data_IF_587936169461
#
_entry.id   IF_587936169461
#
_cell.length_a   1.000
_cell.length_b   1.000
_cell.length_c   1.000
_cell.angle_alpha   90.00
_cell.angle_beta   90.00
_cell.angle_gamma   90.00
#
_symmetry.space_group_name_H-M   'P 1'
#
loop_
_entity.id
_entity.type
_entity.pdbx_description
1 polymer ?
#
# COMPACT_ATOMS: atom_id res chain seq x y z
N UNK A 1 29.23 3.37 -4.10
CA UNK A 1 28.50 1.95 -4.46
C UNK A 1 26.96 1.82 -4.78
N UNK A 2 26.70 1.61 -6.13
CA UNK A 2 25.07 2.33 -6.73
C UNK A 2 24.36 1.02 -6.14
N UNK A 3 23.53 1.54 -5.02
CA UNK A 3 21.69 1.36 -4.91
C UNK A 3 20.42 1.83 -5.62
N UNK A 4 21.04 2.58 -6.35
CA UNK A 4 19.94 3.50 -7.08
C UNK A 4 19.25 2.80 -8.44
N UNK A 5 19.73 1.63 -8.62
CA UNK A 5 18.79 0.93 -10.13
C UNK A 5 18.06 0.09 -9.44
N UNK A 6 17.62 -0.71 -7.95
CA UNK A 6 16.63 -1.66 -7.44
C UNK A 6 15.41 -1.09 -7.66
N UNK A 7 14.95 -0.18 -7.23
CA UNK A 7 14.28 0.94 -7.35
C UNK A 7 13.50 1.30 -8.05
N UNK A 8 14.32 1.93 -9.13
CA UNK A 8 13.81 2.35 -10.48
C UNK A 8 12.91 1.35 -11.23
N UNK A 9 13.60 0.22 -11.16
CA UNK A 9 13.25 -1.03 -12.23
C UNK A 9 11.95 -1.37 -11.33
N UNK A 10 11.85 -1.43 -10.17
CA UNK A 10 10.59 -1.84 -9.31
C UNK A 10 9.49 -0.74 -10.03
N UNK A 11 9.68 0.65 -9.56
CA UNK A 11 8.52 1.43 -10.09
C UNK A 11 8.18 1.43 -11.55
N UNK A 12 9.27 1.25 -12.35
CA UNK A 12 9.16 0.97 -13.39
C UNK A 12 7.69 0.20 -13.55
N UNK A 13 7.87 -0.98 -13.00
CA UNK A 13 7.33 -2.26 -13.60
C UNK A 13 5.54 -1.78 -12.70
N UNK A 14 5.79 -1.72 -11.61
CA UNK A 14 4.64 -0.65 -10.63
C UNK A 14 3.32 0.35 -11.26
N UNK A 15 4.14 1.31 -12.05
CA UNK A 15 3.73 2.43 -12.76
C UNK A 15 2.96 1.94 -13.97
N UNK A 16 3.59 1.30 -14.80
CA UNK A 16 2.93 0.50 -15.79
C UNK A 16 1.26 -0.27 -15.55
N UNK A 17 1.04 -1.38 -14.58
CA UNK A 17 0.09 -1.69 -14.02
C UNK A 17 -1.07 -0.86 -13.86
N UNK A 18 -0.75 0.51 -13.65
CA UNK A 18 -2.17 1.63 -13.41
C UNK A 18 -2.38 2.36 -14.03
N UNK A 19 -1.73 2.58 -15.73
CA UNK A 19 -2.48 3.71 -16.83
C UNK A 19 -3.59 2.68 -17.04
N UNK A 20 -4.73 3.27 -16.87
CA UNK A 20 -5.87 3.27 -17.69
C UNK A 20 -7.00 3.24 -17.02
N UNK A 21 -7.70 4.24 -17.63
CA UNK A 21 -9.39 4.59 -17.11
C UNK A 21 -9.17 5.84 -16.40
N UNK A 22 -9.30 7.48 -16.53
CA UNK A 22 -10.16 8.50 -16.72
C UNK A 22 -9.79 9.44 -17.84
N UNK A 23 -11.06 9.93 -18.77
CA UNK A 23 -10.92 10.52 -19.56
C UNK A 23 -12.25 11.54 -18.90
N UNK A 24 -11.97 12.93 -19.02
CA UNK A 24 -12.63 13.60 -18.87
C UNK A 24 -13.93 14.10 -17.23
N UNK A 25 -13.42 14.09 -16.08
CA UNK A 25 -13.96 14.22 -15.00
C UNK A 25 -13.74 15.70 -14.11
N UNK A 26 -15.30 16.34 -13.86
CA UNK A 26 -14.69 17.62 -13.36
C UNK A 26 -14.02 17.58 -12.00
N UNK A 27 -12.93 18.10 -11.69
CA UNK A 27 -11.68 17.92 -10.56
C UNK A 27 -11.71 19.21 -10.13
N UNK A 28 -11.26 19.12 -8.82
CA UNK A 28 -10.99 20.03 -7.82
C UNK A 28 -9.70 20.30 -7.96
N UNK A 29 -9.37 21.50 -8.67
CA UNK A 29 -8.23 22.15 -8.96
C UNK A 29 -7.86 22.81 -7.36
N UNK A 30 -6.71 22.05 -6.76
CA UNK A 30 -5.69 22.47 -6.24
C UNK A 30 -4.25 22.50 -5.90
N UNK A 31 -3.96 22.84 -7.77
CA UNK A 31 -2.82 23.01 -8.14
C UNK A 31 -1.76 23.84 -7.26
N UNK A 32 -2.32 25.18 -6.59
CA UNK A 32 -1.72 26.28 -5.45
C UNK A 32 -2.39 25.79 -4.08
N UNK A 33 -3.37 24.94 -3.77
CA UNK A 33 -3.84 24.51 -2.27
C UNK A 33 -2.63 24.61 -1.43
N UNK A 34 -3.08 25.04 -0.15
CA UNK A 34 -2.29 24.62 0.55
C UNK A 34 -2.35 23.12 1.89
N UNK A 35 -1.44 22.49 2.79
CA UNK A 35 -1.79 21.57 3.11
C UNK A 35 -3.06 21.26 3.79
N UNK A 36 -3.24 22.63 4.74
CA UNK A 36 -4.93 23.00 5.62
C UNK A 36 -5.82 22.85 4.92
N UNK A 37 -5.84 23.39 3.75
CA UNK A 37 -7.12 23.32 2.79
C UNK A 37 -7.25 21.63 2.22
N UNK A 38 -6.25 21.44 1.95
CA UNK A 38 -6.04 19.25 1.32
C UNK A 38 -6.66 18.99 3.03
N UNK A 39 -6.26 19.31 3.70
CA UNK A 39 -6.84 18.51 4.86
C UNK A 39 -8.17 18.60 5.50
N UNK A 40 -9.12 19.93 5.03
CA UNK A 40 -10.27 19.91 5.42
C UNK A 40 -11.16 19.67 4.48
N UNK A 41 -10.54 19.19 3.03
CA UNK A 41 -11.52 18.55 1.90
C UNK A 41 -11.64 16.97 2.08
N UNK A 42 -10.00 16.51 2.44
CA UNK A 42 -10.29 14.74 2.92
C UNK A 42 -11.12 14.81 4.30
N UNK A 43 -11.87 16.11 5.02
CA UNK A 43 -12.75 15.31 5.97
C UNK A 43 -14.55 14.98 4.76
N UNK A 44 -14.48 15.77 3.51
CA UNK A 44 -15.50 15.32 3.11
C UNK A 44 -14.87 14.65 1.69
N UNK A 45 -15.23 13.28 2.21
CA UNK A 45 -14.62 12.00 0.72
C UNK A 45 -15.15 12.10 -0.20
N UNK A 46 -14.67 12.60 -1.25
CA UNK A 46 -15.56 12.49 -2.85
C UNK A 46 -13.98 12.10 -3.71
N UNK A 47 -14.57 11.66 -4.94
CA UNK A 47 -13.54 11.22 -5.70
C UNK A 47 -12.81 12.59 -6.29
N UNK A 48 -13.66 13.11 -6.13
CA UNK A 48 -13.30 14.63 -6.76
C UNK A 48 -12.16 15.63 -5.94
N UNK A 49 -12.36 15.55 -4.61
CA UNK A 49 -11.07 15.84 -3.74
C UNK A 49 -10.04 14.96 -3.76
N UNK A 50 -10.41 13.65 -3.79
CA UNK A 50 -9.31 12.74 -3.65
C UNK A 50 -8.22 12.70 -5.31
N UNK A 51 -9.06 12.90 -5.97
CA UNK A 51 -8.13 13.04 -7.25
C UNK A 51 -7.39 14.17 -7.23
N UNK A 52 -8.31 15.39 -7.09
CA UNK A 52 -7.19 17.20 -6.74
C UNK A 52 -6.54 16.61 -5.84
N UNK A 53 -6.27 15.80 -4.53
CA UNK A 53 -5.28 15.77 -3.75
C UNK A 53 -4.11 15.37 -4.35
N UNK A 54 -4.27 13.87 -4.63
CA UNK A 54 -3.24 13.17 -5.35
C UNK A 54 -2.39 13.89 -6.41
N UNK A 55 -3.15 14.66 -7.59
CA UNK A 55 -1.94 15.35 -8.25
C UNK A 55 -0.96 16.49 -7.43
N UNK A 56 -1.63 16.70 -6.40
CA UNK A 56 -1.37 18.28 -5.20
C UNK A 56 -0.37 17.32 -4.84
N UNK A 57 -0.32 16.12 -4.08
CA UNK A 57 0.90 15.27 -4.06
C UNK A 57 2.00 14.90 -4.56
N UNK A 58 1.52 14.70 -5.96
CA UNK A 58 2.52 14.62 -6.97
C UNK A 58 3.35 15.41 -7.57
N UNK A 59 3.03 16.58 -7.84
CA UNK A 59 3.79 18.01 -7.67
C UNK A 59 4.13 18.52 -6.48
N UNK A 60 4.05 17.86 -4.95
CA UNK A 60 4.48 18.54 -4.21
C UNK A 60 6.12 18.61 -3.52
N UNK A 61 6.57 19.66 -3.56
CA UNK A 61 7.98 19.72 -2.52
C UNK A 61 7.87 18.86 -1.39
N UNK A 62 9.07 18.91 -0.51
CA UNK A 62 9.58 18.41 0.23
C UNK A 62 8.67 19.33 1.52
N UNK A 63 9.20 20.71 1.43
CA UNK A 63 8.24 21.42 2.71
C UNK A 63 6.69 21.19 2.97
N UNK A 64 6.24 21.19 1.92
CA UNK A 64 5.01 21.39 2.14
C UNK A 64 4.32 19.77 2.11
N UNK A 65 4.82 18.40 1.59
CA UNK A 65 5.01 17.24 1.66
C UNK A 65 4.89 16.98 3.59
N UNK A 66 5.96 17.22 4.44
CA UNK A 66 6.38 17.82 5.27
C UNK A 66 5.06 18.48 6.36
N UNK A 67 5.07 19.65 5.97
CA UNK A 67 3.49 19.61 6.58
C UNK A 67 2.46 19.19 6.36
N UNK A 68 1.81 18.73 5.35
CA UNK A 68 0.81 17.66 4.93
C UNK A 68 0.72 16.98 5.95
N UNK A 69 2.08 15.90 6.09
CA UNK A 69 1.97 14.69 6.70
C UNK A 69 1.97 15.03 8.93
N UNK A 70 2.65 16.55 8.96
CA UNK A 70 2.59 17.06 10.50
C UNK A 70 1.30 17.51 10.61
N UNK A 71 0.06 18.09 9.64
CA UNK A 71 -0.95 17.91 9.92
C UNK A 71 -1.95 16.36 9.73
N UNK A 72 -1.52 15.38 10.30
CA UNK A 72 -2.58 13.90 10.19
C UNK A 72 -3.29 13.72 8.74
N UNK A 73 -2.36 14.07 7.69
CA UNK A 73 -3.09 14.19 6.35
C UNK A 73 -2.99 12.64 6.14
N UNK A 74 -2.16 11.49 6.43
CA UNK A 74 -1.81 10.69 6.08
C UNK A 74 -2.81 9.77 6.97
N UNK A 75 -3.08 10.02 7.83
CA UNK A 75 -4.06 9.49 9.35
C UNK A 75 -5.18 9.27 8.86
N UNK A 76 -5.76 10.43 8.29
CA UNK A 76 -6.66 10.67 7.69
C UNK A 76 -7.11 9.93 6.28
N UNK A 77 -6.74 10.32 5.32
CA UNK A 77 -6.39 9.03 4.14
C UNK A 77 -6.23 7.35 4.69
N UNK A 78 -5.60 6.76 5.63
CA UNK A 78 -5.58 5.27 5.89
C UNK A 78 -6.71 5.23 6.90
N UNK A 79 -7.38 5.76 8.01
CA UNK A 79 -8.60 5.50 8.41
C UNK A 79 -9.62 5.94 7.27
N UNK A 80 -10.01 6.50 6.17
CA UNK A 80 -10.77 6.65 4.90
C UNK A 80 -10.67 5.22 4.34
N UNK A 81 -9.37 5.14 4.43
CA UNK A 81 -9.13 3.31 3.34
C UNK A 81 -9.77 2.26 4.90
N UNK A 82 -9.69 1.77 5.82
CA UNK A 82 -10.71 1.33 6.51
C UNK A 82 -11.67 1.21 6.70
N UNK A 83 -12.30 2.80 6.88
CA UNK A 83 -14.34 3.04 6.73
C UNK A 83 -14.47 2.30 5.06
N UNK A 84 -13.67 2.34 3.96
CA UNK A 84 -14.56 1.98 3.44
C UNK A 84 -14.40 0.44 2.83
N UNK A 85 -12.83 -0.18 3.22
CA UNK A 85 -13.08 -1.93 3.66
C UNK A 85 -13.86 -2.40 4.21
N UNK A 86 -14.23 -1.74 5.72
CA UNK A 86 -15.22 -2.54 5.98
C UNK A 86 -16.77 -2.59 5.45
N UNK A 87 -17.15 -1.60 4.48
CA UNK A 87 -18.48 -1.53 4.06
C UNK A 87 -18.50 -2.04 2.69
N UNK A 88 -17.72 -3.40 2.40
CA UNK A 88 -18.26 -4.02 1.45
C UNK A 88 -18.11 -2.49 -0.24
N UNK A 89 -18.09 -3.71 -1.42
CA UNK A 89 -18.60 -2.68 -2.32
C UNK A 89 -19.24 -2.79 -3.07
N UNK A 90 -20.50 -2.33 -2.20
CA UNK A 90 -21.76 -2.27 -2.55
C UNK A 90 -22.16 -1.43 -3.29
N UNK A 91 -21.27 -0.14 -3.92
CA UNK A 91 -21.81 0.76 -4.76
C UNK A 91 -20.58 0.74 -6.01
N UNK A 92 -20.86 1.09 -7.15
CA UNK A 92 -19.48 1.35 -8.21
C UNK A 92 -18.41 2.61 -7.82
N UNK A 93 -19.28 3.72 -7.47
CA UNK A 93 -19.03 4.94 -6.84
C UNK A 93 -17.50 4.73 -5.43
N UNK A 94 -18.41 3.68 -4.20
CA UNK A 94 -17.29 3.60 -3.30
C UNK A 94 -16.00 3.05 -3.96
N UNK A 95 -15.97 1.93 -4.46
CA UNK A 95 -14.73 0.90 -5.27
C UNK A 95 -14.01 2.32 -5.78
N UNK A 96 -14.58 3.40 -6.84
CA UNK A 96 -13.61 4.17 -6.79
C UNK A 96 -13.33 5.41 -5.88
N UNK A 97 -13.88 5.39 -5.20
CA UNK A 97 -13.47 6.13 -3.97
C UNK A 97 -12.04 5.76 -3.47
N UNK A 98 -12.62 4.46 -2.72
CA UNK A 98 -11.36 3.68 -2.41
C UNK A 98 -10.03 3.71 -2.79
N UNK A 99 -10.35 2.91 -4.55
CA UNK A 99 -9.21 3.13 -5.22
C UNK A 99 -8.21 4.82 -5.56
N UNK A 100 -8.90 5.96 -5.74
CA UNK A 100 -8.94 7.21 -5.87
C UNK A 100 -8.06 8.04 -4.41
N UNK A 101 -8.04 6.86 -3.51
CA UNK A 101 -8.18 7.19 -2.04
C UNK A 101 -6.47 6.40 -1.63
N UNK A 102 -6.63 5.26 -2.27
CA UNK A 102 -5.21 4.33 -2.22
C UNK A 102 -3.99 4.83 -2.90
N UNK A 103 -4.25 6.05 -3.90
CA UNK A 103 -3.31 6.30 -4.95
C UNK A 103 -2.85 7.65 -4.29
N UNK A 104 -3.73 8.50 -3.17
CA UNK A 104 -2.97 9.75 -2.60
C UNK A 104 -1.66 9.30 -1.74
N UNK A 105 -2.09 7.96 -0.95
CA UNK A 105 -0.66 6.67 -0.18
C UNK A 105 -0.03 6.74 -1.10
N UNK A 106 -0.52 6.27 -2.42
CA UNK A 106 0.94 6.36 -3.00
C UNK A 106 1.69 7.34 -3.68
N UNK A 107 0.89 8.44 -3.93
CA UNK A 107 1.46 9.61 -4.54
C UNK A 107 2.35 10.32 -2.53
N UNK A 108 2.25 10.18 -1.72
CA UNK A 108 2.91 10.30 -0.76
C UNK A 108 4.18 9.17 -0.58
N UNK A 109 4.22 7.95 -0.70
CA UNK A 109 5.01 7.06 -0.94
C UNK A 109 6.27 6.88 -1.97
N UNK A 110 5.77 7.69 -2.96
CA UNK A 110 6.24 8.49 -4.46
C UNK A 110 7.33 9.65 -3.62
N UNK A 111 7.28 10.23 -2.49
CA UNK A 111 8.30 11.11 -1.95
C UNK A 111 9.24 10.79 -1.15
N UNK A 112 10.74 11.17 -0.60
CA UNK A 112 11.43 10.54 -0.05
C UNK A 112 11.10 11.10 1.48
N UNK A 113 10.62 11.98 1.78
CA UNK A 113 9.66 12.45 3.02
C UNK A 113 8.99 12.05 3.24
N UNK A 114 7.65 11.25 2.59
CA UNK A 114 6.81 10.51 2.62
C UNK A 114 6.94 8.99 3.25
N UNK A 115 8.24 8.40 2.55
CA UNK A 115 8.80 7.57 2.64
C UNK A 115 9.53 7.06 4.02
N UNK A 116 10.13 8.11 4.50
CA UNK A 116 10.70 8.17 5.76
C UNK A 116 9.82 8.81 7.38
N UNK A 117 9.02 9.71 6.90
CA UNK A 117 7.80 9.93 7.84
C UNK A 117 7.11 8.28 7.61
N UNK A 118 6.53 7.25 7.11
CA UNK A 118 6.13 6.22 7.46
C UNK A 118 7.06 5.28 8.04
N UNK A 119 8.62 5.30 7.85
CA UNK A 119 9.37 4.37 8.11
C UNK A 119 9.81 4.73 9.69
N UNK A 120 9.65 6.42 10.08
CA UNK A 120 9.41 6.71 11.91
C UNK A 120 8.26 6.62 12.18
N UNK A 121 7.72 6.13 11.93
CA UNK A 121 6.28 5.45 12.84
C UNK A 121 5.72 4.14 12.07
N UNK A 122 6.10 3.25 13.19
CA UNK A 122 5.52 1.81 13.07
C UNK A 122 4.19 1.39 12.98
N UNK A 123 3.12 2.22 13.52
CA UNK A 123 1.82 2.32 13.31
C UNK A 123 1.32 2.47 11.87
N UNK A 124 1.99 3.13 10.87
CA UNK A 124 1.60 3.27 9.49
C UNK A 124 1.42 1.94 8.86
N UNK A 125 2.65 1.45 8.53
CA UNK A 125 2.39 0.15 8.08
C UNK A 125 1.46 -0.87 8.54
N UNK A 126 0.90 -0.69 9.74
CA UNK A 126 0.16 -1.60 10.63
C UNK A 126 -1.34 -1.66 10.12
N UNK A 127 -1.18 -0.14 9.65
CA UNK A 127 -2.58 0.29 9.42
C UNK A 127 -2.81 0.05 7.90
N UNK A 128 -1.61 0.02 6.78
CA UNK A 128 -1.54 -0.15 5.50
C UNK A 128 -1.99 -2.00 5.63
N UNK A 129 -1.25 -2.34 6.41
CA UNK A 129 -1.57 -4.50 6.75
C UNK A 129 -3.47 -4.61 6.78
N UNK A 130 -4.06 -3.91 7.69
CA UNK A 130 -5.21 -3.93 8.05
C UNK A 130 -5.83 -3.33 7.02
N UNK A 131 -5.75 -2.48 5.67
CA UNK A 131 -6.50 -2.02 5.39
C UNK A 131 -6.57 -2.99 3.75
N UNK A 132 -5.98 -3.98 3.91
CA UNK A 132 -5.95 -5.41 3.22
C UNK A 132 -7.28 -6.18 3.32
N UNK A 133 -8.15 -5.48 4.45
CA UNK A 133 -9.21 -6.32 4.25
C UNK A 133 -10.65 -6.03 3.52
N UNK A 134 -9.89 -5.06 2.37
CA UNK A 134 -11.08 -4.87 1.40
C UNK A 134 -11.10 -5.89 0.69
N UNK A 135 -12.61 -5.74 0.10
CA UNK A 135 -12.55 -6.82 -0.65
C UNK A 135 -12.50 -6.16 -2.73
N UNK A 136 -11.96 -5.12 -2.33
CA UNK A 136 -11.42 -4.65 -3.99
C UNK A 136 -10.17 -5.44 -4.49
N UNK A 137 -10.21 -6.17 -5.14
CA UNK A 137 -8.39 -6.60 -5.56
C UNK A 137 -7.89 -5.50 -6.27
N UNK A 138 -8.16 -4.83 -6.77
CA UNK A 138 -7.43 -3.90 -7.35
C UNK A 138 -6.64 -2.76 -6.48
N UNK A 139 -7.72 -2.68 -5.47
CA UNK A 139 -7.04 -1.75 -4.33
C UNK A 139 -5.99 -2.75 -3.37
N UNK A 140 -6.37 -3.62 -2.95
CA UNK A 140 -5.93 -4.72 -2.41
C UNK A 140 -4.50 -5.22 -3.08
N UNK A 141 -4.42 -4.96 -4.26
CA UNK A 141 -2.66 -5.25 -4.87
C UNK A 141 -2.54 -3.97 -4.85
N UNK A 142 -2.64 -2.62 -5.07
CA UNK A 142 -1.94 -1.29 -4.65
C UNK A 142 -1.17 -1.34 -3.14
N UNK A 143 -2.49 -1.95 -2.08
CA UNK A 143 -1.54 -2.20 -0.63
C UNK A 143 -0.37 -2.88 -0.46
N UNK A 144 -0.52 -4.20 -0.95
CA UNK A 144 0.73 -4.93 -1.10
C UNK A 144 1.82 -4.24 -1.89
N UNK A 145 1.34 -3.72 -3.19
CA UNK A 145 2.68 -3.04 -3.84
C UNK A 145 3.32 -2.37 -2.60
N UNK A 146 2.59 -1.36 -2.00
CA UNK A 146 3.15 0.04 -1.27
C UNK A 146 4.09 -1.04 0.37
N UNK A 147 3.60 -2.37 0.87
CA UNK A 147 4.12 -2.76 1.42
C UNK A 147 5.49 -3.25 1.05
N UNK A 148 5.46 -3.95 -0.21
CA UNK A 148 6.49 -4.11 -1.00
C UNK A 148 7.66 -3.39 -1.20
N UNK A 149 7.28 -1.89 -1.47
CA UNK A 149 8.02 -1.09 -1.90
C UNK A 149 8.37 -0.20 -0.40
N UNK A 150 7.91 -0.39 0.62
CA UNK A 150 8.82 0.37 2.20
C UNK A 150 10.41 -0.88 2.10
N UNK A 151 9.53 -2.37 2.08
CA UNK A 151 10.30 -3.57 2.49
C UNK A 151 11.77 -3.19 1.38
N UNK A 152 11.47 -2.81 0.33
CA UNK A 152 12.48 -2.41 -0.34
C UNK A 152 13.11 -1.10 -0.41
N UNK A 153 13.11 -0.62 0.02
CA UNK A 153 13.19 0.62 -0.03
C UNK A 153 14.54 1.08 1.05
N UNK A 154 14.23 0.17 2.85
CA UNK A 154 15.10 0.75 3.87
C UNK A 154 15.35 -0.73 4.59
N UNK A 155 15.93 -1.36 5.06
CA UNK A 155 15.93 -2.01 6.21
C UNK A 155 15.14 -2.31 7.01
N UNK A 156 15.06 -1.00 7.59
CA UNK A 156 13.84 -0.85 8.70
C UNK A 156 12.15 -1.07 7.91
N UNK A 157 12.42 -0.75 6.83
CA UNK A 157 10.83 -0.65 5.93
C UNK A 157 10.30 -2.36 5.70
N UNK A 158 11.46 -2.70 5.82
CA UNK A 158 11.62 -4.82 5.71
C UNK A 158 10.53 -5.18 6.96
N UNK A 159 11.60 -4.85 8.14
CA UNK A 159 11.25 -5.09 9.57
C UNK A 159 10.04 -4.82 10.19
N UNK A 160 9.73 -3.77 9.33
CA UNK A 160 7.98 -3.36 9.94
C UNK A 160 7.23 -3.75 8.93
N UNK A 161 7.26 -4.16 7.96
CA UNK A 161 6.49 -4.95 6.76
C UNK A 161 6.24 -6.44 7.94
N UNK A 162 7.28 -6.77 7.96
CA UNK A 162 6.97 -8.08 8.89
C UNK A 162 6.13 -8.51 10.17
N UNK A 163 6.63 -7.18 10.99
CA UNK A 163 5.98 -6.92 12.12
C UNK A 163 4.20 -6.80 11.43
N UNK A 164 4.08 -5.39 11.00
CA UNK A 164 2.85 -5.85 10.37
C UNK A 164 1.96 -6.73 9.91
N UNK A 165 2.45 -7.62 9.23
CA UNK A 165 1.98 -9.11 8.81
C UNK A 165 1.86 -10.21 9.91
N UNK A 166 2.37 -10.09 11.07
CA UNK A 166 2.39 -10.71 12.32
C UNK A 166 1.19 -10.05 13.23
N UNK A 167 1.59 -8.59 13.70
CA UNK A 167 0.47 -8.09 13.64
C UNK A 167 -1.17 -8.45 12.90
N UNK A 168 -1.13 -8.16 11.93
CA UNK A 168 -2.12 -8.75 10.99
C UNK A 168 -2.62 -10.24 11.26
N UNK A 169 -1.91 -10.90 11.68
CA UNK A 169 -2.36 -12.09 11.69
C UNK A 169 -3.11 -12.54 12.97
N UNK A 170 -2.41 -11.73 14.28
CA UNK A 170 -2.92 -11.66 15.30
C UNK A 170 -4.35 -11.15 15.43
N UNK A 171 -4.52 -10.20 14.78
CA UNK A 171 -5.80 -9.27 14.33
C UNK A 171 -7.05 -10.49 14.23
N UNK A 172 -6.59 -10.87 12.74
CA UNK A 172 -7.04 -12.20 12.19
C UNK A 172 -7.43 -13.45 12.44
N UNK A 173 -6.55 -13.48 13.87
CA UNK A 173 -6.37 -14.78 14.63
C UNK A 173 -6.13 -15.98 13.49
N UNK A 174 -5.54 -15.69 12.62
CA UNK A 174 -4.85 -16.65 11.40
C UNK A 174 -3.22 -17.38 12.31
N UNK A 175 -3.19 -18.41 12.09
CA UNK A 175 -2.00 -19.21 12.52
C UNK A 175 -0.69 -18.88 12.17
N UNK A 176 -0.41 -18.05 11.00
CA UNK A 176 0.77 -17.13 10.71
C UNK A 176 0.58 -16.42 10.12
N UNK A 177 1.74 -15.44 10.09
CA UNK A 177 1.89 -13.92 9.51
C UNK A 177 1.59 -13.94 7.47
N UNK A 178 2.23 -15.19 7.11
CA UNK A 178 1.83 -14.71 5.39
C UNK A 178 0.72 -15.49 4.99
N UNK A 179 -0.18 -15.41 6.05
CA UNK A 179 -1.95 -15.76 5.20
C UNK A 179 -2.79 -15.58 4.67
N UNK A 180 -2.12 -13.72 5.27
CA UNK A 180 -2.97 -13.16 3.90
C UNK A 180 -2.67 -13.21 2.27
N UNK A 181 -1.53 -13.76 2.04
CA UNK A 181 -0.80 -13.53 1.07
C UNK A 181 -1.35 -14.74 0.31
N UNK A 182 -0.91 -15.54 1.12
CA UNK A 182 -0.97 -17.24 0.73
C UNK A 182 -2.65 -17.20 0.38
N UNK A 183 -3.79 -17.06 0.91
CA UNK A 183 -5.18 -16.79 0.51
C UNK A 183 -5.69 -16.32 -0.33
N UNK A 184 -4.80 -15.54 -0.60
CA UNK A 184 -5.54 -14.12 -1.76
C UNK A 184 -4.38 -15.01 -3.34
N UNK A 185 -3.65 -15.76 -3.32
CA UNK A 185 -2.64 -16.22 -4.37
C UNK A 185 -3.44 -17.65 -4.46
N UNK A 186 -4.21 -18.22 -3.29
CA UNK A 186 -5.10 -19.54 -3.86
C UNK A 186 -6.55 -18.83 -4.41
N UNK A 187 -7.10 -18.11 -3.89
CA UNK A 187 -8.00 -17.41 -3.91
C UNK A 187 -8.41 -16.95 -5.79
N UNK A 188 -7.64 -15.93 -6.07
CA UNK A 188 -7.65 -15.86 -7.30
C UNK A 188 -7.15 -16.16 -8.82
N UNK A 189 -7.89 -16.11 -9.54
CA UNK A 189 -7.32 -16.58 -11.27
C UNK A 189 -6.73 -14.95 -11.68
N UNK A 190 -6.97 -13.46 -11.30
CA UNK A 190 -6.09 -12.39 -11.81
C UNK A 190 -4.62 -12.69 -11.71
N UNK A 191 -4.61 -12.73 -13.00
CA UNK A 191 -3.02 -13.37 -13.45
C UNK A 191 -2.24 -11.75 -13.11
N UNK A 192 -2.26 -10.43 -13.46
CA UNK A 192 -1.63 -9.29 -12.48
C UNK A 192 -1.64 -9.52 -11.30
N UNK A 193 -3.07 -9.56 -10.60
CA UNK A 193 -2.78 -9.38 -9.39
C UNK A 193 -2.10 -11.05 -8.44
N UNK A 194 -1.81 -12.14 -9.34
CA UNK A 194 -1.12 -13.40 -8.77
C UNK A 194 0.16 -12.95 -9.33
N UNK A 195 0.51 -11.78 -10.08
CA UNK A 195 2.14 -11.85 -9.94
C UNK A 195 2.67 -10.93 -9.20
N UNK A 196 1.37 -9.93 -8.72
CA UNK A 196 1.77 -8.41 -7.48
C UNK A 196 1.97 -9.28 -6.28
N UNK A 197 1.33 -10.53 -5.95
CA UNK A 197 1.56 -11.35 -4.77
C UNK A 197 2.51 -12.06 -4.56
N UNK A 198 3.50 -12.71 -5.68
CA UNK A 198 4.67 -13.57 -5.75
C UNK A 198 5.63 -12.95 -6.42
N UNK A 199 5.41 -11.25 -6.57
CA UNK A 199 6.77 -10.24 -6.20
C UNK A 199 7.07 -9.88 -4.67
N UNK A 200 5.34 -9.39 -4.04
CA UNK A 200 5.76 -9.31 -2.70
C UNK A 200 6.50 -10.49 -1.94
N UNK A 201 6.05 -11.77 -2.46
CA UNK A 201 6.98 -12.51 -1.73
C UNK A 201 8.18 -12.68 -2.38
N UNK A 202 8.85 -12.38 -3.36
CA UNK A 202 10.13 -12.55 -3.82
C UNK A 202 10.88 -11.38 -2.67
N UNK A 203 9.88 -10.31 -2.57
CA UNK A 203 11.07 -8.91 -1.82
C UNK A 203 10.74 -9.47 -0.35
N UNK A 204 9.94 -9.98 0.27
CA UNK A 204 9.66 -10.09 1.29
C UNK A 204 11.44 -11.46 1.64
N UNK A 205 11.15 -12.37 1.19
CA UNK A 205 12.37 -12.84 1.36
C UNK A 205 14.04 -12.97 0.61
N UNK A 206 13.67 -12.30 -1.03
CA UNK A 206 15.61 -11.88 -1.10
C UNK A 206 15.94 -10.40 -0.12
N UNK A 207 15.27 -9.25 0.49
CA UNK A 207 15.55 -8.61 1.18
C UNK A 207 16.10 -9.02 2.49
N UNK A 208 16.04 -10.25 3.18
CA UNK A 208 16.88 -10.76 3.88
C UNK A 208 18.19 -11.04 3.47
N UNK A 209 19.01 -10.33 4.10
CA UNK A 209 20.68 -10.22 3.75
C UNK A 209 20.79 -12.19 4.45
N UNK A 210 20.97 -12.09 5.86
CA UNK A 210 21.57 -13.87 6.14
C UNK A 210 20.91 -14.63 5.65
N UNK A 211 21.66 -15.55 4.87
CA UNK A 211 21.09 -16.85 3.91
C UNK A 211 20.46 -17.64 4.82
N UNK A 212 20.74 -17.66 6.42
CA UNK A 212 19.86 -18.52 7.54
C UNK A 212 18.20 -17.81 7.45
N UNK A 213 18.12 -16.65 7.64
CA UNK A 213 16.86 -16.06 8.08
C UNK A 213 16.16 -16.36 6.01
N UNK A 214 17.01 -15.96 5.53
CA UNK A 214 16.52 -16.03 4.10
C UNK A 214 15.44 -17.82 4.07
N UNK A 215 16.48 -18.27 4.18
CA UNK A 215 15.75 -19.87 4.52
C UNK A 215 14.53 -19.98 5.00
N UNK A 216 15.14 -19.39 6.48
CA UNK A 216 13.75 -19.64 7.37
C UNK A 216 12.56 -18.90 6.63
N UNK A 217 12.41 -17.96 6.19
CA UNK A 217 11.33 -17.33 5.64
C UNK A 217 10.45 -17.55 4.48
N UNK A 218 11.69 -18.62 3.38
CA UNK A 218 10.92 -19.18 2.33
C UNK A 218 10.38 -20.38 2.97
N UNK A 219 10.72 -21.15 3.86
CA UNK A 219 10.12 -22.53 4.35
C UNK A 219 9.23 -21.94 5.30
N UNK A 220 8.63 -20.82 5.86
CA UNK A 220 7.37 -20.47 6.29
C UNK A 220 6.21 -20.13 5.24
N UNK A 221 6.71 -19.64 3.96
CA UNK A 221 5.68 -20.00 2.78
C UNK A 221 5.48 -21.28 2.38
N UNK A 222 6.24 -21.87 1.74
CA UNK A 222 6.34 -23.30 1.65
C UNK A 222 5.20 -24.31 2.36
N UNK A 223 5.93 -24.28 3.51
CA UNK A 223 5.07 -25.14 5.06
C UNK A 223 3.55 -24.92 4.76
N UNK A 224 3.41 -23.61 4.67
CA UNK A 224 1.53 -23.32 4.07
C UNK A 224 1.17 -24.03 2.55
N UNK A 225 1.73 -23.73 1.57
CA UNK A 225 0.95 -24.20 0.13
C UNK A 225 1.16 -25.96 1.49
N UNK A 226 1.73 -26.66 1.40
CA UNK A 226 1.28 -28.01 1.75
C UNK A 226 0.71 -28.35 2.90
N UNK A 227 -0.04 -26.89 4.02
CA UNK A 227 -1.42 -27.30 4.46
C UNK A 227 -2.27 -26.79 4.27
N UNK A 228 -2.43 -25.98 2.86
CA UNK A 228 -3.84 -25.20 2.35
C UNK A 228 -4.29 -26.35 1.18
N UNK A 229 -3.14 -27.63 0.58
CA UNK A 229 -3.75 -28.73 0.02
C UNK A 229 -4.67 -29.71 0.61
N UNK A 230 -5.95 -29.53 0.09
CA UNK A 230 -6.90 -30.67 0.95
C UNK A 230 -6.13 -32.06 0.38
N UNK A 231 -6.14 -32.64 1.34
CA UNK A 231 -6.62 -34.38 0.79
C UNK A 231 -7.52 -34.61 0.74
#
# INVERSE_FOLDING_TARGET
MATSTKWGAVKDQLTRGLATVTDGKVEANLENADPELCIRLLQVPTVVNYSGLQRRLEVSNRSWMVQFLELQGLDLLLEALERLSGRGCARIANALLQLTCVSCVQAIMNSSAGLHFILDNEGYVRMLAQALDTSNVMVKMQLFQLVAALAVFDPRGHHLAFDALDNYKSLKKQQYRFSVIMNELHATNNIPYMVTLLSVVNVLVLQEEELRRRHRVRQEFIGKTNCLSPL
#
